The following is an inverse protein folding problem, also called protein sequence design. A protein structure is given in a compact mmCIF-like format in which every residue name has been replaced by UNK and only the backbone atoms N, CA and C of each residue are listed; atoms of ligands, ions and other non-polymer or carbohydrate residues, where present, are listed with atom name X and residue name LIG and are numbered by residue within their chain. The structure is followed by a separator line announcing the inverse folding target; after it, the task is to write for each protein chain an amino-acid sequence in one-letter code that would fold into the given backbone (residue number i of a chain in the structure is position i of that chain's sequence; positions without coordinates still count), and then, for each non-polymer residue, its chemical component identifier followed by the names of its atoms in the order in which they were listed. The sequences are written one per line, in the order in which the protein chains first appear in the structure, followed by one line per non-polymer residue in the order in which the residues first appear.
data_IF_738972402624
#
_entry.id   IF_738972402624
#
_cell.length_a   1.000
_cell.length_b   1.000
_cell.length_c   1.000
_cell.angle_alpha   90.00
_cell.angle_beta   90.00
_cell.angle_gamma   90.00
#
_symmetry.space_group_name_H-M   'P 1'
#
loop_
_entity.id
_entity.type
_entity.pdbx_description
1 polymer ?
#
# COMPACT_ATOMS: atom_id res chain seq x y z
N UNK A 1 -57.63 40.22 -1.97
CA UNK A 1 -56.71 40.11 -2.63
C UNK A 1 -55.43 38.97 -1.74
N UNK A 2 -55.88 38.26 -1.03
CA UNK A 2 -54.95 36.97 -0.54
C UNK A 2 -54.53 36.09 -0.68
N UNK A 3 -55.17 35.47 -2.12
CA UNK A 3 -55.14 34.18 -2.22
C UNK A 3 -53.67 34.15 -2.77
N UNK A 4 -53.72 34.38 -3.52
CA UNK A 4 -52.08 34.96 -4.58
C UNK A 4 -50.77 34.24 -3.60
N UNK A 5 -50.79 35.25 -2.73
CA UNK A 5 -49.07 35.34 -2.01
C UNK A 5 -49.47 33.79 -1.14
N UNK A 6 -50.38 33.11 -0.31
CA UNK A 6 -50.62 31.53 -0.14
C UNK A 6 -49.72 30.68 -1.07
N UNK A 7 -50.29 30.65 -2.55
CA UNK A 7 -50.58 29.68 -3.22
C UNK A 7 -48.41 30.10 -3.87
N UNK A 8 -47.89 30.86 -3.94
CA UNK A 8 -46.62 31.30 -3.82
C UNK A 8 -46.30 30.82 -3.36
N UNK A 9 -46.10 30.97 -1.56
CA UNK A 9 -45.61 30.18 -0.81
C UNK A 9 -45.31 28.90 -0.41
N UNK A 10 -46.16 27.95 -0.51
CA UNK A 10 -46.84 26.35 -1.57
C UNK A 10 -45.83 26.19 -2.09
N UNK A 11 -45.95 26.64 -3.65
CA UNK A 11 -45.23 26.04 -4.52
C UNK A 11 -43.31 26.47 -4.22
N UNK A 12 -43.01 27.60 -3.45
CA UNK A 12 -41.48 27.66 -3.17
C UNK A 12 -40.94 26.75 -2.18
N UNK A 13 -42.01 26.34 -0.94
CA UNK A 13 -41.66 24.89 -0.06
C UNK A 13 -41.49 23.75 -0.50
N UNK A 14 -42.89 23.57 -1.95
CA UNK A 14 -42.87 22.79 -2.61
C UNK A 14 -41.14 21.90 -3.54
N UNK A 15 -40.59 23.08 -4.40
CA UNK A 15 -39.88 22.85 -4.69
C UNK A 15 -38.41 22.80 -4.21
N UNK A 16 -38.68 23.77 -2.97
CA UNK A 16 -37.34 23.13 -1.83
C UNK A 16 -37.35 21.94 -0.89
N UNK A 17 -38.51 21.32 -1.08
CA UNK A 17 -38.23 20.05 -0.23
C UNK A 17 -37.71 18.78 -1.42
N UNK A 18 -38.66 19.26 -2.75
CA UNK A 18 -38.20 18.25 -3.94
C UNK A 18 -36.43 18.09 -4.64
N UNK A 19 -36.10 19.38 -4.46
CA UNK A 19 -34.41 19.71 -4.44
C UNK A 19 -33.87 18.87 -2.94
N UNK A 20 -34.39 18.69 -1.93
CA UNK A 20 -33.42 18.46 -0.93
C UNK A 20 -33.76 16.65 -1.17
N UNK A 21 -34.77 16.53 -1.37
CA UNK A 21 -35.12 14.91 -1.77
C UNK A 21 -34.01 14.74 -2.59
N UNK A 22 -34.06 15.05 -3.88
CA UNK A 22 -33.14 15.07 -4.90
C UNK A 22 -31.64 14.93 -4.15
N UNK A 23 -31.36 15.98 -3.59
CA UNK A 23 -30.00 16.55 -3.09
C UNK A 23 -29.37 14.93 -2.11
N UNK A 24 -30.50 14.24 -1.55
CA UNK A 24 -30.33 13.36 -0.67
C UNK A 24 -29.98 11.78 -1.44
N UNK A 25 -31.03 11.82 -2.27
CA UNK A 25 -30.84 10.73 -3.24
C UNK A 25 -29.26 10.16 -3.97
N UNK A 26 -29.45 11.60 -4.75
CA UNK A 26 -27.77 11.63 -5.23
C UNK A 26 -26.52 11.52 -3.96
N UNK A 27 -26.67 11.80 -3.35
CA UNK A 27 -25.75 11.69 -2.05
C UNK A 27 -25.94 10.03 -1.98
N UNK A 28 -27.06 9.42 -1.18
CA UNK A 28 -27.29 7.74 -1.06
C UNK A 28 -26.81 7.33 -2.15
N UNK A 29 -27.04 7.31 -3.47
CA UNK A 29 -26.58 6.94 -5.13
C UNK A 29 -25.03 6.80 -4.80
N UNK A 30 -24.29 8.32 -4.39
CA UNK A 30 -22.93 8.78 -4.88
C UNK A 30 -21.82 7.69 -3.48
N UNK A 31 -22.80 7.55 -3.08
CA UNK A 31 -22.24 6.96 -1.34
C UNK A 31 -22.34 5.46 -1.61
N UNK A 32 -23.89 4.34 -1.87
CA UNK A 32 -23.83 3.80 -2.52
C UNK A 32 -22.48 2.64 -3.22
N UNK A 33 -21.84 3.79 -4.80
CA UNK A 33 -21.17 3.48 -5.30
C UNK A 33 -20.21 4.03 -5.20
N UNK A 34 -19.62 4.44 -4.26
CA UNK A 34 -18.48 4.49 -3.64
C UNK A 34 -18.31 3.32 -2.57
N UNK A 35 -19.03 2.95 -1.95
CA UNK A 35 -19.29 1.75 -0.76
C UNK A 35 -18.95 0.44 -1.85
N UNK A 36 -19.66 0.10 -3.14
CA UNK A 36 -19.65 -0.62 -3.83
C UNK A 36 -18.23 -0.78 -4.91
N UNK A 37 -17.96 0.26 -4.90
CA UNK A 37 -16.13 0.16 -5.57
C UNK A 37 -15.41 -0.06 -4.68
N UNK A 38 -15.31 0.31 -3.22
CA UNK A 38 -14.48 -0.58 -2.26
C UNK A 38 -14.85 -1.67 -1.78
N UNK A 39 -15.67 -2.18 -2.03
CA UNK A 39 -16.05 -3.65 -1.75
C UNK A 39 -15.87 -4.81 -2.97
N UNK A 40 -15.71 -4.45 -4.41
CA UNK A 40 -15.37 -5.01 -5.44
C UNK A 40 -13.45 -4.88 -5.52
N UNK A 41 -13.11 -3.89 -5.05
CA UNK A 41 -12.05 -3.49 -4.81
C UNK A 41 -11.35 -4.67 -3.16
N UNK A 42 -11.74 -5.24 -2.44
CA UNK A 42 -11.95 -5.94 -1.45
C UNK A 42 -11.93 -7.43 -1.93
N UNK A 43 -13.34 -7.50 -2.74
CA UNK A 43 -13.42 -9.03 -3.18
C UNK A 43 -11.87 -9.59 -4.26
N UNK A 44 -11.47 -8.59 -4.71
CA UNK A 44 -10.56 -9.36 -5.99
C UNK A 44 -9.17 -9.18 -5.19
N UNK A 45 -9.03 -8.58 -3.85
CA UNK A 45 -7.83 -9.33 -2.88
C UNK A 45 -7.80 -9.97 -2.29
N UNK A 46 -9.06 -10.58 -2.10
CA UNK A 46 -9.06 -11.64 -1.01
C UNK A 46 -8.73 -12.92 -2.02
N UNK A 47 -9.34 -13.15 -3.49
CA UNK A 47 -9.26 -14.03 -4.60
C UNK A 47 -7.50 -14.32 -4.53
N UNK A 48 -7.08 -13.32 -4.86
CA UNK A 48 -5.14 -13.27 -5.40
C UNK A 48 -4.13 -13.92 -4.06
N UNK A 49 -5.05 -14.26 -2.76
CA UNK A 49 -4.60 -14.37 -2.06
C UNK A 49 -3.95 -15.97 -2.19
N UNK A 50 -4.33 -16.92 -2.87
CA UNK A 50 -3.62 -18.71 -3.18
C UNK A 50 -2.62 -18.83 -3.77
N UNK A 51 -2.09 -17.88 -4.74
CA UNK A 51 -0.77 -18.20 -4.73
C UNK A 51 0.37 -17.65 -4.04
N UNK A 52 1.37 -18.89 -3.44
CA UNK A 52 1.69 -18.79 -2.57
C UNK A 52 2.82 -17.65 -2.77
N UNK A 53 2.96 -16.37 -2.24
CA UNK A 53 3.72 -15.45 -2.28
C UNK A 53 5.04 -15.70 -2.29
N UNK A 54 5.56 -15.53 -2.90
CA UNK A 54 6.92 -15.51 -3.13
C UNK A 54 7.73 -14.57 -2.54
N UNK A 55 8.92 -15.38 -2.20
CA UNK A 55 9.89 -15.00 -0.89
C UNK A 55 11.13 -14.04 -1.48
N UNK A 56 10.82 -13.06 -0.61
CA UNK A 56 12.35 -12.23 -1.23
C UNK A 56 13.62 -13.01 -0.60
N UNK A 57 14.48 -13.15 -1.47
CA UNK A 57 16.01 -13.61 -0.64
C UNK A 57 16.81 -12.59 -1.65
N UNK A 58 18.27 -12.77 -1.05
CA UNK A 58 18.97 -11.76 -0.98
C UNK A 58 20.67 -13.06 -1.27
N UNK A 59 20.60 -12.25 -2.82
CA UNK A 59 22.12 -13.22 -2.88
C UNK A 59 23.47 -13.10 -2.47
N UNK A 60 23.68 -11.99 -1.89
CA UNK A 60 25.19 -11.05 -1.27
C UNK A 60 25.26 -11.24 0.18
N UNK A 61 24.55 -12.39 1.09
CA UNK A 61 25.17 -12.38 2.59
C UNK A 61 24.18 -14.08 2.87
N UNK A 62 24.78 -13.97 4.34
CA UNK A 62 24.08 -15.15 4.43
C UNK A 62 23.06 -14.68 5.42
N UNK A 63 21.71 -15.56 5.61
CA UNK A 63 20.85 -15.46 6.14
C UNK A 63 21.12 -15.77 7.98
N UNK A 64 20.98 -15.07 8.39
CA UNK A 64 21.07 -14.95 10.02
C UNK A 64 20.10 -15.44 11.10
N UNK A 65 18.74 -15.11 10.03
CA UNK A 65 17.30 -15.32 10.88
C UNK A 65 16.24 -15.29 9.80
N UNK A 66 14.77 -15.90 10.14
CA UNK A 66 14.17 -15.69 9.24
C UNK A 66 12.72 -15.31 10.49
N UNK A 67 11.40 -14.91 10.54
CA UNK A 67 10.84 -14.01 11.02
C UNK A 67 9.39 -14.09 10.42
N UNK A 68 8.43 -14.26 10.69
CA UNK A 68 6.86 -14.57 10.33
C UNK A 68 5.95 -13.99 11.29
N UNK A 69 5.10 -13.00 10.75
CA UNK A 69 4.60 -12.04 11.48
C UNK A 69 3.18 -11.83 11.24
N UNK A 70 1.56 -11.65 11.59
CA UNK A 70 0.84 -10.84 10.89
C UNK A 70 0.83 -9.45 11.69
N UNK A 71 0.85 -8.76 10.55
CA UNK A 71 0.37 -7.17 11.09
C UNK A 71 -0.28 -6.75 10.53
N UNK A 72 -1.09 -5.68 11.44
CA UNK A 72 -2.31 -5.28 10.88
C UNK A 72 -2.04 -3.48 10.29
N UNK A 73 -2.08 -3.50 9.16
CA UNK A 73 -1.86 -2.41 8.07
C UNK A 73 -3.38 -1.72 6.94
N UNK A 74 -3.32 -0.38 7.53
CA UNK A 74 -4.54 0.20 6.55
C UNK A 74 -5.74 -0.34 6.86
N UNK A 75 -5.70 -0.99 8.04
CA UNK A 75 -6.81 -1.89 8.33
C UNK A 75 -7.18 -3.23 7.93
N UNK A 76 -6.34 -3.95 7.39
CA UNK A 76 -6.32 -5.16 6.55
C UNK A 76 -4.82 -5.59 7.92
N UNK A 77 -5.28 -7.17 7.83
CA UNK A 77 -4.07 -8.09 8.63
C UNK A 77 -2.88 -7.93 7.03
N UNK A 78 -1.98 -7.98 7.11
CA UNK A 78 -0.97 -8.29 6.32
C UNK A 78 0.14 -9.60 6.96
N UNK A 79 0.42 -10.60 5.82
CA UNK A 79 1.28 -11.53 6.47
C UNK A 79 2.88 -10.86 5.93
N UNK A 80 3.41 -11.40 6.42
CA UNK A 80 4.82 -10.83 6.96
C UNK A 80 5.98 -11.90 7.34
N UNK A 81 7.38 -12.20 6.13
CA UNK A 81 8.16 -12.46 6.81
C UNK A 81 9.53 -11.46 6.54
N UNK A 82 9.90 -11.94 7.15
CA UNK A 82 11.26 -11.02 7.25
C UNK A 82 12.54 -11.47 7.48
N UNK A 83 13.57 -11.56 6.70
CA UNK A 83 14.70 -12.27 7.12
C UNK A 83 15.33 -11.39 7.24
N UNK A 84 16.34 -11.95 7.91
CA UNK A 84 17.70 -10.51 8.20
C UNK A 84 19.26 -11.52 7.38
N UNK A 85 19.93 -10.79 6.91
CA UNK A 85 20.65 -11.13 6.48
C UNK A 85 21.95 -10.57 7.27
N UNK A 86 23.75 -11.33 6.94
CA UNK A 86 24.72 -10.79 7.32
C UNK A 86 25.28 -10.39 6.16
N UNK A 87 25.65 -9.12 5.28
CA UNK A 87 26.53 -9.13 4.29
C UNK A 87 28.09 -9.15 4.73
N UNK A 88 28.72 -9.02 3.39
CA UNK A 88 29.66 -9.51 3.31
C UNK A 88 31.26 -8.61 4.11
N UNK A 89 30.49 -7.40 4.71
CA UNK A 89 30.78 -6.23 4.73
C UNK A 89 30.75 -6.50 7.04
N UNK A 90 30.07 -6.82 7.03
CA UNK A 90 29.45 -7.44 8.42
C UNK A 90 28.44 -6.33 8.74
N UNK A 91 27.65 -5.56 7.85
CA UNK A 91 26.40 -5.39 7.69
C UNK A 91 25.48 -6.32 8.10
N UNK A 92 24.16 -5.52 8.50
CA UNK A 92 22.73 -6.33 8.13
C UNK A 92 21.95 -5.87 7.26
N UNK A 93 21.50 -6.58 6.05
CA UNK A 93 20.16 -6.45 5.69
C UNK A 93 19.02 -6.75 5.70
N UNK A 94 17.78 -6.23 5.42
CA UNK A 94 16.85 -6.79 5.74
C UNK A 94 15.90 -7.21 4.66
N UNK A 95 15.23 -8.27 4.23
CA UNK A 95 14.58 -8.39 3.22
C UNK A 95 12.81 -9.28 3.52
N UNK A 96 11.90 -8.34 3.23
CA UNK A 96 10.54 -8.45 3.77
C UNK A 96 10.40 -8.89 2.53
N UNK A 97 8.90 -9.26 2.78
CA UNK A 97 8.22 -10.07 1.99
C UNK A 97 6.74 -10.06 2.60
N UNK A 98 5.65 -9.32 2.19
CA UNK A 98 4.67 -8.63 2.64
C UNK A 98 3.06 -8.79 2.06
N UNK A 99 2.30 -9.73 2.53
CA UNK A 99 1.13 -9.72 1.32
C UNK A 99 -0.25 -9.42 2.56
N UNK A 100 -1.11 -8.67 1.71
CA UNK A 100 -1.61 -8.06 0.98
C UNK A 100 -0.55 -6.94 0.91
N UNK A 101 -0.69 -5.91 -0.42
CA UNK A 101 0.38 -4.40 -0.90
C UNK A 101 -0.30 -3.35 0.18
N UNK A 102 -1.45 -3.56 1.28
CA UNK A 102 -1.59 -2.85 2.05
C UNK A 102 -0.46 -2.24 2.83
N UNK A 103 0.95 -3.43 3.27
CA UNK A 103 1.82 -3.51 4.31
C UNK A 103 3.01 -2.37 3.76
N UNK A 104 2.51 -1.46 2.65
CA UNK A 104 3.62 -0.47 1.97
C UNK A 104 3.31 1.12 2.98
N UNK A 105 2.09 0.99 3.53
CA UNK A 105 1.77 2.10 4.70
C UNK A 105 2.60 2.17 5.55
N UNK A 106 3.34 0.83 5.31
CA UNK A 106 5.02 1.10 6.68
C UNK A 106 5.82 2.44 6.53
N UNK A 107 5.72 2.53 5.06
CA UNK A 107 7.02 3.69 5.03
C UNK A 107 6.12 5.20 5.19
N UNK A 108 5.37 4.96 5.07
CA UNK A 108 4.41 6.47 5.54
C UNK A 108 4.27 6.38 7.08
N UNK A 109 4.06 5.40 7.68
CA UNK A 109 4.26 5.12 9.33
C UNK A 109 5.47 5.71 9.85
N UNK A 110 6.81 5.08 8.93
CA UNK A 110 8.13 5.17 9.84
C UNK A 110 8.88 6.07 9.09
N UNK A 111 8.34 7.16 8.61
CA UNK A 111 8.39 8.18 8.08
C UNK A 111 10.01 8.19 7.21
N UNK A 112 9.65 7.20 6.31
CA UNK A 112 10.64 7.55 5.29
C UNK A 112 9.70 8.23 3.85
N UNK A 113 11.05 8.43 3.67
CA UNK A 113 11.54 9.71 2.62
C UNK A 113 11.63 9.25 0.73
N UNK A 114 10.83 9.11 0.14
CA UNK A 114 10.82 8.22 -1.43
C UNK A 114 11.97 9.38 -1.94
N UNK A 115 13.04 8.87 -2.62
CA UNK A 115 13.49 9.87 -3.40
C UNK A 115 13.67 9.89 -5.11
N UNK A 116 13.65 10.63 -5.81
CA UNK A 116 13.41 11.28 -7.26
C UNK A 116 14.85 10.20 -8.00
N UNK A 117 15.37 8.93 -7.38
CA UNK A 117 15.71 8.02 -8.53
C UNK A 117 15.36 6.85 -8.94
N UNK A 118 16.05 7.03 -10.23
CA UNK A 118 15.40 5.76 -11.01
C UNK A 118 16.30 4.61 -11.11
N UNK A 119 15.95 3.56 -11.95
CA UNK A 119 16.88 2.49 -12.20
C UNK A 119 17.12 1.50 -11.10
N UNK A 120 16.43 1.34 -10.00
CA UNK A 120 16.35 0.39 -8.69
C UNK A 120 15.32 -0.40 -8.87
N UNK A 121 15.85 -1.56 -8.94
CA UNK A 121 14.43 -2.81 -8.99
C UNK A 121 14.67 -3.45 -7.83
N UNK A 122 14.07 -4.55 -7.34
CA UNK A 122 14.09 -5.74 -6.46
C UNK A 122 13.69 -7.19 -7.08
N UNK A 123 14.85 -7.81 -7.84
CA UNK A 123 15.16 -8.47 -9.00
C UNK A 123 14.74 -8.06 -10.34
N UNK A 124 13.48 -8.42 -11.00
CA UNK A 124 12.96 -7.76 -11.93
C UNK A 124 12.17 -6.83 -11.99
N UNK A 125 11.56 -6.41 -11.25
CA UNK A 125 10.11 -5.41 -10.18
C UNK A 125 11.16 -4.16 -10.09
N UNK A 126 10.66 -2.93 -10.71
CA UNK A 126 11.26 -1.63 -10.64
C UNK A 126 10.71 -1.49 -8.90
N UNK A 127 12.10 -0.42 -8.40
CA UNK A 127 11.77 -0.21 -6.86
C UNK A 127 11.72 1.22 -6.54
N UNK A 128 10.71 1.53 -5.33
CA UNK A 128 10.82 2.88 -4.93
C UNK A 128 12.63 2.80 -4.14
N UNK A 129 13.44 3.92 -4.16
CA UNK A 129 14.51 4.08 -3.49
C UNK A 129 13.98 4.72 -2.22
N UNK A 130 14.14 5.04 -1.14
CA UNK A 130 13.71 6.13 0.13
C UNK A 130 15.24 5.63 0.91
N UNK A 131 15.34 7.16 1.83
CA UNK A 131 15.84 7.25 3.09
C UNK A 131 14.76 7.28 4.62
N UNK A 132 15.70 6.83 5.75
CA UNK A 132 14.80 6.87 6.42
C UNK A 132 15.58 6.93 7.79
N UNK A 133 15.39 6.58 9.05
CA UNK A 133 16.25 6.60 10.26
C UNK A 133 17.13 5.49 10.27
N UNK A 134 16.52 4.41 9.85
CA UNK A 134 16.80 2.95 9.83
C UNK A 134 17.99 2.91 8.56
N UNK A 135 18.24 3.91 8.03
CA UNK A 135 18.97 3.93 6.57
C UNK A 135 18.76 3.79 5.32
N UNK A 136 18.48 2.99 4.53
CA UNK A 136 18.20 3.20 2.76
C UNK A 136 16.73 1.74 2.90
N UNK A 137 16.29 1.93 1.66
CA UNK A 137 14.66 1.08 1.49
C UNK A 137 15.15 1.02 -0.02
N UNK A 138 14.39 0.07 -0.39
CA UNK A 138 14.05 -0.33 -1.73
C UNK A 138 12.64 -0.84 -1.43
N UNK A 139 11.48 -0.68 -1.81
CA UNK A 139 10.27 -0.96 -2.02
C UNK A 139 9.95 -1.70 -3.45
N UNK A 140 9.23 -2.51 -3.23
CA UNK A 140 8.98 -2.87 -4.96
C UNK A 140 7.43 -3.50 -4.74
N UNK A 141 6.55 -3.37 -5.37
CA UNK A 141 5.26 -4.19 -5.24
C UNK A 141 4.67 -5.21 -6.88
N UNK A 142 4.59 -6.06 -6.24
CA UNK A 142 4.15 -7.18 -7.78
C UNK A 142 2.73 -7.70 -6.87
N UNK A 143 2.06 -7.08 -7.88
CA UNK A 143 0.38 -7.77 -7.91
C UNK A 143 0.37 -6.98 -6.09
N UNK A 144 -0.25 -8.25 -5.55
CA UNK A 144 -0.56 -8.23 -4.12
C UNK A 144 0.20 -8.28 -2.63
N UNK A 145 1.70 -8.43 -3.54
CA UNK A 145 2.92 -8.65 -2.81
C UNK A 145 3.67 -7.35 -2.28
N UNK A 146 4.44 -6.89 -1.41
CA UNK A 146 5.22 -5.81 -1.07
C UNK A 146 6.61 -6.77 -0.88
N UNK A 147 7.52 -6.11 -1.43
CA UNK A 147 9.28 -6.61 -0.99
C UNK A 147 9.83 -5.60 -1.02
N UNK A 148 10.67 -5.50 0.63
CA UNK A 148 11.36 -4.44 0.74
C UNK A 148 12.65 -4.79 1.41
N UNK A 149 13.60 -3.95 0.53
CA UNK A 149 15.35 -4.26 1.63
C UNK A 149 15.64 -2.84 2.36
N UNK A 150 15.84 -3.54 3.59
CA UNK A 150 16.42 -2.08 4.10
C UNK A 150 17.17 -2.55 5.07
N UNK A 151 19.13 -1.34 4.73
CA UNK A 151 20.28 -1.84 5.13
C UNK A 151 20.50 -0.32 5.75
N UNK A 152 21.59 -0.51 6.05
CA UNK A 152 22.45 0.89 6.75
C UNK A 152 23.70 1.03 5.91
N UNK A 153 22.95 1.02 4.53
CA UNK A 153 23.76 1.15 3.07
C UNK A 153 24.14 2.54 2.24
N UNK A 154 24.71 2.82 1.58
CA UNK A 154 24.76 3.33 0.07
C UNK A 154 24.32 2.90 -0.95
N UNK A 155 23.97 4.24 -1.86
CA UNK A 155 23.15 4.10 -2.57
C UNK A 155 23.36 2.67 -3.87
N UNK A 156 24.90 3.00 -3.80
CA UNK A 156 25.43 1.60 -5.02
C UNK A 156 25.14 0.49 -4.01
N UNK A 157 25.65 0.01 -3.06
CA UNK A 157 25.47 -1.12 -2.09
C UNK A 157 23.60 -1.43 -2.18
N UNK A 158 22.77 -0.94 -1.84
CA UNK A 158 21.36 -0.92 -2.15
C UNK A 158 20.92 -1.50 -3.77
N UNK A 159 21.94 -0.42 -4.72
CA UNK A 159 21.32 -0.78 -6.01
C UNK A 159 22.03 -2.66 -5.96
N UNK A 160 22.89 -2.88 -5.71
CA UNK A 160 23.87 -4.11 -5.57
C UNK A 160 22.73 -5.15 -5.07
N UNK A 161 22.19 -5.04 -3.71
CA UNK A 161 21.02 -5.74 -3.01
C UNK A 161 20.25 -6.08 -3.76
N UNK A 162 19.76 -5.01 -4.50
CA UNK A 162 18.26 -5.08 -5.52
C UNK A 162 18.71 -6.05 -6.07
N UNK A 163 19.60 -5.56 -7.34
CA UNK A 163 19.97 -6.48 -8.66
C UNK A 163 20.09 -7.80 -8.28
N UNK A 164 21.09 -8.04 -7.25
CA UNK A 164 21.00 -9.52 -6.58
C UNK A 164 19.80 -10.28 -6.21
N UNK A 165 19.01 -9.75 -5.62
CA UNK A 165 17.79 -9.81 -4.92
C UNK A 165 16.81 -11.15 -5.95
N UNK A 166 16.46 -12.40 -5.45
CA UNK A 166 15.42 -12.86 -5.99
C UNK A 166 14.20 -13.26 -5.43
N UNK A 167 12.91 -13.43 -6.26
CA UNK A 167 11.58 -13.96 -5.60
C UNK A 167 11.27 -15.44 -5.94
N UNK A 168 11.18 -15.98 -4.88
CA UNK A 168 11.24 -17.84 -4.68
C UNK A 168 9.90 -18.02 -4.62
#
# INVERSE_FOLDING_TARGET
MSGKRKKNRFIGALVTLLGAVCALILCAVFYGTMVYQLADRTGDAQTQSAEAAKVLALTGGELESERRESVRMGGRTCDVLTRIYLLADGARAQAITASPAAYIERMKQEGWQAQLVTGFAIGETDAVYALGGEGAMLCAQDGGTVYMIIAQADEQTMYALGAGAKTE
#
